data_IF_612835543044
#
_entry.id   IF_612835543044
#
_cell.length_a   1.000
_cell.length_b   1.000
_cell.length_c   1.000
_cell.angle_alpha   90.00
_cell.angle_beta   90.00
_cell.angle_gamma   90.00
#
_symmetry.space_group_name_H-M   'P 1'
#
loop_
_entity.id
_entity.type
_entity.pdbx_description
1 polymer ?
#
# COMPACT_ATOMS: atom_id res chain seq x y z
N UNK A 1 0.80 -3.25 -19.57
CA UNK A 1 1.69 -2.15 -19.26
C UNK A 1 2.58 -2.11 -19.82
N UNK A 2 3.36 -1.13 -20.92
CA UNK A 2 4.15 -1.07 -21.29
C UNK A 2 5.17 0.67 -21.37
N UNK A 3 6.54 0.32 -21.37
CA UNK A 3 7.28 2.10 -21.57
C UNK A 3 7.14 2.70 -20.42
N UNK A 4 6.75 2.52 -19.13
CA UNK A 4 6.53 3.49 -18.02
C UNK A 4 7.65 3.42 -17.08
N UNK A 5 8.45 3.98 -16.66
CA UNK A 5 9.77 4.59 -15.84
C UNK A 5 9.53 5.60 -15.04
N UNK A 6 9.73 5.01 -14.01
CA UNK A 6 9.20 6.12 -12.53
C UNK A 6 10.39 5.85 -11.62
N UNK A 7 10.58 6.92 -10.64
CA UNK A 7 11.75 6.60 -9.51
C UNK A 7 10.90 7.39 -8.32
N UNK A 8 11.55 6.37 -7.43
CA UNK A 8 10.65 7.26 -6.04
C UNK A 8 12.05 7.72 -5.12
N UNK A 9 12.27 8.85 -5.02
CA UNK A 9 13.38 9.40 -4.10
C UNK A 9 12.82 8.84 -2.51
N UNK A 10 13.82 9.10 -1.50
CA UNK A 10 13.57 9.29 -0.17
C UNK A 10 13.12 10.39 -0.24
N UNK A 11 12.19 10.30 0.78
CA UNK A 11 10.84 11.36 0.91
C UNK A 11 10.17 12.42 0.09
N UNK A 12 9.78 11.73 -0.98
CA UNK A 12 9.15 11.86 -1.45
C UNK A 12 7.62 11.01 -2.01
N UNK A 13 6.68 11.36 -2.13
CA UNK A 13 5.34 11.06 -2.43
C UNK A 13 4.92 10.65 -3.64
N UNK A 14 5.15 9.98 -4.41
CA UNK A 14 4.51 9.74 -5.75
C UNK A 14 3.05 9.18 -6.10
N UNK A 15 2.32 9.74 -6.45
CA UNK A 15 0.72 8.97 -7.15
C UNK A 15 1.20 8.68 -8.73
N UNK A 16 0.37 7.69 -8.86
CA UNK A 16 0.24 6.87 -9.81
C UNK A 16 -1.03 6.65 -10.20
N UNK A 17 -1.93 7.56 -11.42
CA UNK A 17 -2.99 7.41 -11.35
C UNK A 17 -3.08 7.13 -13.11
N UNK A 18 -3.96 6.99 -13.47
CA UNK A 18 -5.13 6.38 -14.66
C UNK A 18 -6.22 5.54 -14.92
N UNK A 19 -7.20 5.30 -15.74
CA UNK A 19 -7.83 4.86 -15.91
C UNK A 19 -8.13 3.22 -15.53
N UNK A 20 -9.06 2.89 -15.65
CA UNK A 20 -9.46 1.22 -14.70
C UNK A 20 -8.71 0.15 -15.87
N UNK A 21 -7.72 -0.35 -15.30
CA UNK A 21 -7.44 -1.53 -16.06
C UNK A 21 -6.03 -1.42 -16.96
N UNK A 22 -5.58 0.35 -16.64
CA UNK A 22 -4.36 0.44 -17.28
C UNK A 22 -3.38 0.39 -16.55
N UNK A 23 -3.42 -0.75 -15.41
CA UNK A 23 -1.97 -1.67 -14.96
C UNK A 23 -1.42 -1.11 -13.48
N UNK A 24 -1.88 -0.33 -13.04
CA UNK A 24 -1.37 0.48 -11.87
C UNK A 24 -1.54 -0.43 -11.13
N UNK A 25 -1.80 -1.38 -10.51
CA UNK A 25 -1.60 -2.60 -9.57
C UNK A 25 -0.28 -3.62 -10.36
N UNK A 26 -0.99 -3.37 -11.65
CA UNK A 26 0.24 -4.16 -11.94
C UNK A 26 1.62 -3.77 -12.18
N UNK A 27 1.71 -2.82 -11.88
CA UNK A 27 2.89 -1.84 -12.12
C UNK A 27 3.23 -1.69 -10.04
N UNK A 28 2.28 -1.59 -9.26
CA UNK A 28 3.01 -1.94 -7.81
C UNK A 28 3.50 -3.33 -7.36
N UNK A 29 2.63 -4.47 -7.96
CA UNK A 29 3.04 -5.74 -8.37
C UNK A 29 4.51 -6.08 -8.78
N UNK A 30 4.92 -5.03 -9.84
CA UNK A 30 6.40 -5.22 -10.61
C UNK A 30 6.86 -4.94 -9.49
N UNK A 31 6.62 -3.56 -9.07
CA UNK A 31 7.74 -2.94 -8.09
C UNK A 31 7.91 -3.72 -6.62
N UNK A 32 6.90 -4.31 -6.24
CA UNK A 32 7.02 -5.40 -5.07
C UNK A 32 7.66 -6.40 -5.54
N UNK A 33 7.94 -6.80 -6.82
CA UNK A 33 9.03 -8.19 -7.05
C UNK A 33 8.04 -9.27 -6.98
N UNK A 34 6.43 -9.27 -7.04
CA UNK A 34 5.53 -10.15 -6.75
C UNK A 34 5.16 -10.89 -8.46
N UNK A 35 5.46 -9.82 -9.34
CA UNK A 35 5.26 -10.39 -10.58
C UNK A 35 6.74 -10.01 -11.16
N UNK A 36 7.29 -10.58 -12.10
CA UNK A 36 8.33 -10.15 -13.45
C UNK A 36 7.71 -9.40 -14.12
N UNK A 37 8.66 -8.23 -14.38
CA UNK A 37 8.49 -7.82 -15.82
C UNK A 37 9.07 -7.83 -16.71
N UNK A 38 8.39 -8.02 -18.14
CA UNK A 38 8.63 -8.75 -19.47
C UNK A 38 9.78 -8.26 -19.70
N UNK A 39 10.27 -6.88 -20.08
CA UNK A 39 11.03 -6.09 -20.18
C UNK A 39 11.39 -5.03 -19.30
N UNK A 40 12.85 -4.33 -19.59
CA UNK A 40 12.95 -3.18 -18.34
C UNK A 40 13.89 -3.46 -16.82
N UNK A 41 14.09 -2.81 -15.82
CA UNK A 41 14.69 -2.89 -15.29
C UNK A 41 13.93 -2.57 -13.43
N UNK A 42 13.74 -3.11 -12.67
CA UNK A 42 13.61 -3.02 -11.49
C UNK A 42 14.49 -2.66 -10.19
N UNK A 43 14.65 -1.50 -9.92
CA UNK A 43 15.71 -1.44 -8.84
C UNK A 43 14.95 -1.20 -7.55
N UNK A 44 15.04 -1.32 -6.15
CA UNK A 44 14.26 -1.38 -5.27
C UNK A 44 14.92 -1.43 -3.85
N UNK A 45 15.11 -0.53 -2.69
CA UNK A 45 15.40 -0.87 -1.82
C UNK A 45 14.82 -2.41 -1.40
N UNK A 46 15.75 -2.90 -0.26
CA UNK A 46 15.43 -4.54 0.22
C UNK A 46 14.52 -4.67 1.48
N UNK A 47 14.16 -3.22 1.95
CA UNK A 47 13.28 -2.67 3.03
C UNK A 47 12.60 -1.92 2.70
N UNK A 48 11.18 -2.84 2.30
CA UNK A 48 10.10 -1.79 1.59
C UNK A 48 8.75 -2.71 2.01
N UNK A 49 7.83 -1.93 2.35
CA UNK A 49 6.17 -2.22 2.33
C UNK A 49 5.38 -2.34 1.26
N UNK A 50 4.50 -3.46 1.27
CA UNK A 50 3.35 -2.85 0.13
C UNK A 50 2.45 -3.30 0.90
N UNK A 51 1.38 -2.32 0.89
CA UNK A 51 -0.15 -2.67 1.21
C UNK A 51 -1.16 -2.93 -0.31
N UNK A 52 -1.52 -4.37 -0.48
CA UNK A 52 -2.59 -4.59 -1.71
C UNK A 52 -3.78 -3.68 -1.17
N UNK A 53 -4.47 -3.89 -2.70
CA UNK A 53 -5.58 -3.14 -2.29
C UNK A 53 -6.98 -4.48 -1.44
N UNK A 54 -6.70 -5.73 -2.41
CA UNK A 54 -7.60 -6.63 -1.28
C UNK A 54 -6.56 -8.02 -1.32
N UNK A 55 -7.34 -9.19 -0.62
CA UNK A 55 -7.11 -10.19 -0.38
C UNK A 55 -5.47 -10.57 0.15
N UNK A 56 -4.92 -9.54 0.96
CA UNK A 56 -3.77 -10.03 1.70
C UNK A 56 -4.04 -10.58 2.78
N UNK A 57 -5.07 -10.23 3.72
CA UNK A 57 -4.73 -11.12 4.59
C UNK A 57 -5.36 -12.29 4.80
N UNK A 58 -4.58 -13.10 6.15
CA UNK A 58 -4.94 -14.74 6.26
C UNK A 58 -6.58 -14.44 6.46
N UNK A 59 -7.25 -15.09 6.14
CA UNK A 59 -8.81 -14.49 6.75
C UNK A 59 -9.06 -15.34 7.97
N UNK A 60 -8.39 -16.10 8.49
CA UNK A 60 -8.44 -17.39 9.73
C UNK A 60 -7.92 -16.71 10.42
N UNK A 61 -6.75 -15.90 10.68
CA UNK A 61 -5.59 -15.29 11.39
C UNK A 61 -6.38 -13.71 12.35
N UNK A 62 -6.02 -14.17 13.45
CA UNK A 62 -6.74 -12.38 13.75
C UNK A 62 -5.39 -11.59 13.84
N UNK A 63 -5.44 -10.20 13.81
CA UNK A 63 -4.76 -8.72 13.84
C UNK A 63 -3.46 -9.56 14.66
N UNK A 64 -3.60 -9.55 15.75
CA UNK A 64 -2.35 -9.48 16.49
C UNK A 64 -1.17 -11.16 16.02
N UNK A 65 -2.31 -12.29 15.56
CA UNK A 65 -1.29 -13.06 14.79
C UNK A 65 -0.82 -12.66 13.73
N UNK A 66 -1.56 -12.07 12.63
CA UNK A 66 -0.52 -10.79 11.31
C UNK A 66 0.24 -10.30 12.17
N UNK A 67 0.42 -9.44 12.87
CA UNK A 67 1.48 -8.70 13.78
C UNK A 67 2.76 -9.54 14.07
N UNK A 68 2.20 -10.59 14.13
CA UNK A 68 3.27 -11.40 14.97
C UNK A 68 4.16 -11.99 13.45
N UNK A 69 3.35 -12.62 12.79
CA UNK A 69 3.63 -13.43 11.79
C UNK A 69 4.54 -12.49 10.50
N UNK A 70 4.07 -10.57 10.55
CA UNK A 70 4.76 -10.01 9.53
C UNK A 70 6.25 -9.52 10.22
N UNK A 71 6.18 -9.06 11.83
CA UNK A 71 6.91 -9.07 12.59
C UNK A 71 8.36 -9.88 12.86
N UNK A 72 8.11 -11.46 12.72
CA UNK A 72 8.88 -12.21 12.40
C UNK A 72 9.86 -12.13 11.42
N UNK A 73 9.11 -12.05 9.80
CA UNK A 73 9.71 -12.01 8.64
C UNK A 73 11.11 -10.83 8.40
N UNK A 74 10.18 -9.52 9.37
CA UNK A 74 11.43 -8.63 9.72
C UNK A 74 12.50 -8.78 10.70
N UNK A 75 12.56 -10.01 11.63
CA UNK A 75 13.01 -10.07 12.79
C UNK A 75 12.75 -9.04 14.48
N UNK A 76 11.43 -8.60 14.05
CA UNK A 76 11.09 -8.00 15.27
C UNK A 76 10.44 -9.27 16.23
N UNK A 77 10.81 -8.81 17.15
CA UNK A 77 9.97 -9.65 18.58
C UNK A 77 8.48 -9.29 18.45
N UNK A 78 7.65 -10.31 19.09
CA UNK A 78 6.02 -10.40 18.46
C UNK A 78 5.54 -9.39 19.07
N UNK A 79 5.98 -9.32 20.30
CA UNK A 79 5.32 -8.52 21.39
C UNK A 79 5.34 -6.79 20.47
N UNK A 80 6.89 -6.32 20.32
CA UNK A 80 6.68 -5.23 19.50
C UNK A 80 6.63 -4.79 18.54
N UNK A 81 6.06 -5.92 17.40
CA UNK A 81 5.23 -5.67 16.62
C UNK A 81 3.41 -5.82 16.79
N UNK A 82 3.26 -6.13 17.65
CA UNK A 82 1.89 -6.30 18.28
C UNK A 82 1.48 -4.81 19.13
N UNK A 83 2.54 -4.45 19.61
CA UNK A 83 2.25 -2.68 20.05
C UNK A 83 2.47 -1.65 18.90
N UNK A 84 3.43 -2.06 18.26
CA UNK A 84 3.48 -1.18 16.73
C UNK A 84 2.55 -0.87 16.41
N UNK A 85 2.19 -2.75 15.57
CA UNK A 85 0.94 -2.55 14.91
C UNK A 85 -0.23 -1.62 15.35
N UNK A 86 -0.63 -1.82 16.71
CA UNK A 86 -1.69 -1.53 17.74
C UNK A 86 -1.87 0.04 17.26
N UNK A 87 -0.48 0.85 17.56
CA UNK A 87 -0.60 2.01 17.47
C UNK A 87 -0.66 2.93 15.92
N UNK A 88 -0.40 1.78 14.98
CA UNK A 88 -0.34 2.33 13.61
C UNK A 88 -2.11 1.97 13.41
N UNK A 89 -2.63 1.54 13.93
CA UNK A 89 -4.34 1.45 13.74
C UNK A 89 -4.66 2.16 14.75
N UNK A 90 -4.61 2.24 15.66
CA UNK A 90 -5.05 3.31 16.52
C UNK A 90 -4.57 4.81 15.79
N UNK A 91 -4.05 5.39 15.13
CA UNK A 91 -3.50 6.10 14.73
C UNK A 91 -4.64 6.28 13.09
N UNK A 92 -4.84 5.19 12.26
CA UNK A 92 -6.43 4.96 11.59
C UNK A 92 -7.65 5.22 12.23
N UNK A 93 -7.07 5.62 13.47
CA UNK A 93 -9.23 5.67 13.88
C UNK A 93 -9.45 4.18 14.18
N UNK A 94 -8.71 3.20 14.31
CA UNK A 94 -9.65 1.27 14.97
C UNK A 94 -8.70 0.79 15.85
N UNK A 95 -9.12 0.64 16.75
CA UNK A 95 -8.47 0.19 18.12
C UNK A 95 -9.00 -1.45 17.68
N UNK A 96 -7.63 -2.53 17.87
CA UNK A 96 -8.49 -4.26 17.46
C UNK A 96 -9.19 -4.45 18.44
N UNK A 97 -10.46 -5.27 18.88
CA UNK A 97 -11.04 -5.69 20.03
C UNK A 97 -10.89 -7.25 19.54
N UNK A 98 -10.52 -7.75 20.96
CA UNK A 98 -10.40 -9.05 20.83
C UNK A 98 -9.82 -9.83 20.21
N UNK A 99 -10.54 -11.40 19.94
CA UNK A 99 -9.61 -12.09 19.20
C UNK A 99 -10.11 -12.08 17.85
N UNK A 100 -11.24 -11.33 17.78
CA UNK A 100 -11.39 -10.95 15.42
C UNK A 100 -10.52 -11.59 14.69
N UNK A 101 -10.57 -12.51 14.03
CA UNK A 101 -10.07 -13.14 12.94
C UNK A 101 -10.58 -12.26 11.41
N UNK A 102 -8.85 -11.59 10.66
CA UNK A 102 -8.62 -10.70 9.67
C UNK A 102 -10.62 -10.85 8.21
N UNK A 103 -10.68 -12.34 8.21
CA UNK A 103 -12.24 -12.52 7.79
C UNK A 103 -13.83 -12.09 8.45
N UNK A 104 -13.53 -11.84 9.28
CA UNK A 104 -14.57 -11.10 10.30
C UNK A 104 -14.45 -9.30 9.99
N UNK A 105 -13.45 -8.98 9.71
CA UNK A 105 -13.08 -7.33 9.51
C UNK A 105 -14.04 -6.81 8.43
N UNK A 106 -14.59 -5.72 8.16
CA UNK A 106 -15.04 -4.95 7.30
C UNK A 106 -13.99 -4.64 6.32
N UNK A 107 -14.49 -4.63 4.67
CA UNK A 107 -13.01 -4.18 4.03
C UNK A 107 -12.37 -2.95 4.27
N UNK A 108 -12.82 -1.80 4.89
CA UNK A 108 -12.40 -0.93 5.14
C UNK A 108 -11.23 -0.77 6.40
N UNK A 109 -11.85 -1.65 7.45
CA UNK A 109 -11.11 -2.40 9.07
C UNK A 109 -9.62 -3.16 8.12
N UNK A 110 -10.38 -4.64 6.95
CA UNK A 110 -8.60 -4.89 6.53
C UNK A 110 -7.83 -4.23 6.23
N UNK A 111 -8.19 -3.28 5.19
CA UNK A 111 -7.17 -2.09 4.51
C UNK A 111 -6.47 -1.72 5.81
N UNK A 112 -7.14 -0.63 6.71
CA UNK A 112 -6.32 -0.29 8.07
C UNK A 112 -5.07 -1.05 8.45
N UNK A 113 -5.96 -2.72 8.34
CA UNK A 113 -4.31 -3.39 8.64
C UNK A 113 -3.31 -3.92 7.91
N UNK A 114 -3.75 -3.76 6.57
CA UNK A 114 -3.08 -4.24 5.43
C UNK A 114 -1.70 -2.68 5.36
N UNK A 115 -2.22 -1.73 5.56
CA UNK A 115 -1.40 -0.13 5.67
C UNK A 115 -0.90 -0.24 6.57
N UNK A 116 -0.76 -1.29 8.44
CA UNK A 116 -0.39 -0.90 9.32
C UNK A 116 0.68 -2.38 9.23
N UNK A 117 0.46 -3.48 8.33
CA UNK A 117 1.32 -4.36 8.00
C UNK A 117 2.50 -4.24 7.56
N UNK A 118 2.12 -2.94 6.24
CA UNK A 118 2.98 -2.65 5.33
C UNK A 118 3.96 -1.70 5.97
N UNK A 119 3.27 -0.93 7.00
CA UNK A 119 4.54 0.04 7.78
C UNK A 119 5.59 -0.35 9.25
N UNK A 120 4.96 -1.75 9.78
CA UNK A 120 5.43 -2.48 10.70
C UNK A 120 6.62 -2.12 11.03
N UNK A 121 7.69 -2.49 10.21
CA UNK A 121 9.06 -2.48 10.06
C UNK A 121 9.50 -1.24 9.85
N UNK A 122 8.70 0.06 9.82
CA UNK A 122 9.45 1.41 9.32
C UNK A 122 10.19 1.27 7.85
N UNK A 123 9.63 0.44 7.33
CA UNK A 123 10.32 0.54 5.55
C UNK A 123 10.73 1.88 5.42
N UNK A 124 12.08 1.31 4.18
CA UNK A 124 12.62 2.95 3.27
C UNK A 124 11.47 3.04 2.24
N UNK A 125 10.61 2.57 1.24
CA UNK A 125 9.82 2.34 0.62
C UNK A 125 8.38 1.99 1.04
N UNK A 126 7.30 2.40 0.68
CA UNK A 126 5.82 2.14 0.90
C UNK A 126 5.59 1.80 -0.62
N UNK A 127 4.80 0.43 -0.75
CA UNK A 127 4.12 0.68 -1.97
C UNK A 127 2.27 0.70 -1.91
N UNK A 128 1.81 1.53 -1.95
CA UNK A 128 0.42 1.52 -1.27
C UNK A 128 -0.77 1.27 -2.52
N UNK A 129 -1.71 0.47 -2.93
CA UNK A 129 -2.40 0.28 -3.48
C UNK A 129 -4.15 0.37 -3.03
N UNK A 130 -4.45 1.60 -3.87
CA UNK A 130 -5.53 2.18 -3.58
C UNK A 130 -5.94 2.10 -1.79
N UNK A 131 -4.98 2.45 -0.74
CA UNK A 131 -4.80 2.01 0.49
C UNK A 131 -6.05 3.07 1.35
N UNK A 132 -6.98 3.76 0.56
CA UNK A 132 -8.07 4.27 1.10
C UNK A 132 -9.77 3.51 1.18
N UNK A 133 -8.96 2.71 0.56
CA UNK A 133 -10.70 1.62 -0.14
C UNK A 133 -11.50 1.64 1.26
N UNK A 134 -12.57 2.26 1.32
CA UNK A 134 -13.70 1.65 2.40
C UNK A 134 -13.22 2.67 3.78
N UNK A 135 -12.69 3.13 3.62
CA UNK A 135 -12.38 4.18 4.52
C UNK A 135 -13.36 5.44 4.72
N UNK A 136 -13.90 6.02 6.08
CA UNK A 136 -14.78 6.90 6.29
C UNK A 136 -13.42 8.45 5.95
N UNK A 137 -14.21 9.09 6.15
CA UNK A 137 -14.01 11.07 6.25
C UNK A 137 -12.08 11.27 6.94
N UNK A 138 -12.32 10.26 8.47
CA UNK A 138 -11.51 11.23 9.27
C UNK A 138 -10.60 9.87 8.88
N UNK A 139 -10.63 8.41 8.57
CA UNK A 139 -9.98 7.65 8.14
C UNK A 139 -9.00 7.90 7.33
N UNK A 140 -9.82 8.60 6.29
CA UNK A 140 -8.87 8.99 4.97
C UNK A 140 -7.95 10.24 5.35
N UNK A 141 -7.87 11.19 5.87
CA UNK A 141 -7.56 12.27 6.94
C UNK A 141 -6.42 12.00 7.61
N UNK A 142 -6.36 10.41 8.49
CA UNK A 142 -5.44 9.96 9.30
C UNK A 142 -4.47 9.25 8.59
N UNK A 143 -4.89 8.68 7.16
CA UNK A 143 -3.80 8.26 6.41
C UNK A 143 -3.06 8.54 5.77
N UNK A 144 -3.61 10.10 5.33
CA UNK A 144 -2.68 11.04 4.62
C UNK A 144 -1.84 11.72 5.75
N UNK A 145 -2.27 11.99 6.71
CA UNK A 145 -1.26 12.52 8.14
C UNK A 145 -0.23 11.51 8.29
N UNK A 146 -0.36 9.87 8.15
CA UNK A 146 0.47 9.16 8.67
C UNK A 146 1.53 9.31 7.30
N UNK A 147 0.73 9.00 5.56
CA UNK A 147 1.80 9.30 4.61
C UNK A 147 2.64 10.28 4.79
N UNK A 148 2.37 11.63 5.27
CA UNK A 148 3.00 12.68 5.24
C UNK A 148 4.17 12.62 6.35
N UNK A 149 3.68 11.95 7.77
CA UNK A 149 5.07 11.97 8.46
C UNK A 149 5.80 10.63 8.14
N UNK A 150 5.55 9.35 6.92
CA UNK A 150 6.39 8.69 6.99
C UNK A 150 7.37 9.16 5.77
N UNK A 151 6.85 9.99 4.68
CA UNK A 151 8.01 11.25 3.81
C UNK A 151 8.84 11.89 5.08
N UNK A 152 8.22 12.73 5.78
CA UNK A 152 9.18 13.64 6.54
C UNK A 152 9.87 12.76 6.87
N UNK A 153 10.00 11.44 7.57
CA UNK A 153 10.77 10.46 8.10
C UNK A 153 11.44 9.81 6.93
N UNK A 154 11.91 10.50 5.98
CA UNK A 154 12.67 10.12 5.32
C UNK A 154 12.07 8.81 4.11
N UNK A 155 11.10 8.05 4.53
CA UNK A 155 10.76 7.07 3.44
C UNK A 155 9.96 7.31 2.23
N UNK A 156 9.97 6.39 0.98
CA UNK A 156 9.38 7.07 -0.50
C UNK A 156 7.99 6.14 -0.39
N UNK A 157 7.29 7.07 -0.83
CA UNK A 157 5.75 6.38 -1.00
C UNK A 157 5.27 6.43 -2.42
N UNK A 158 5.23 5.06 -2.88
CA UNK A 158 4.35 4.85 -4.44
C UNK A 158 2.73 4.57 -3.85
N UNK A 159 2.57 5.95 -4.31
CA UNK A 159 0.85 5.44 -3.89
C UNK A 159 0.03 5.11 -5.35
N UNK A 160 -0.77 4.20 -5.87
CA UNK A 160 -1.68 4.52 -6.85
C UNK A 160 -3.35 4.35 -6.44
N UNK A 161 -3.92 5.55 -6.76
CA UNK A 161 -4.59 6.19 -6.85
C UNK A 161 -5.71 6.60 -7.94
N UNK A 162 -7.20 6.41 -8.03
CA UNK A 162 -8.09 7.15 -8.76
C UNK A 162 -8.17 8.00 -8.24
N UNK A 163 -8.07 8.92 -7.49
CA UNK A 163 -8.54 9.77 -6.79
C UNK A 163 -7.55 11.43 -7.12
N UNK A 164 -8.12 11.66 -7.60
CA UNK A 164 -7.26 13.64 -7.96
C UNK A 164 -7.55 14.24 -7.04
N UNK A 165 -8.22 14.31 -6.01
CA UNK A 165 -9.26 15.60 -5.23
C UNK A 165 -7.13 15.73 -4.05
N UNK A 166 -6.34 14.87 -4.15
CA UNK A 166 -5.85 15.43 -3.41
C UNK A 166 -4.06 15.03 -4.18
N UNK A 167 -4.63 15.50 -5.25
CA UNK A 167 -3.29 15.87 -5.69
C UNK A 167 -2.28 16.61 -5.15
N UNK A 168 -2.65 17.76 -4.25
CA UNK A 168 -1.64 18.69 -4.10
C UNK A 168 -0.96 18.43 -2.53
N UNK A 169 -1.23 16.59 -1.98
CA UNK A 169 -0.59 16.60 -0.87
C UNK A 169 0.71 15.88 -1.80
N UNK A 170 0.69 15.33 -3.19
CA UNK A 170 1.59 14.11 -3.61
C UNK A 170 2.80 15.13 -4.34
N UNK A 171 3.89 14.92 -3.99
CA UNK A 171 4.99 15.34 -4.45
C UNK A 171 4.88 15.65 -6.26
N UNK A 172 4.33 14.37 -6.52
CA UNK A 172 4.77 14.14 -7.92
C UNK A 172 3.45 13.09 -8.90
N UNK A 173 3.41 13.38 -9.66
CA UNK A 173 2.57 12.39 -10.12
C UNK A 173 2.44 11.85 -11.67
N UNK A 174 2.38 10.56 -12.13
CA UNK A 174 2.44 10.05 -12.66
C UNK A 174 1.50 9.23 -13.66
N UNK A 175 0.91 9.72 -14.47
CA UNK A 175 0.04 8.89 -15.35
C UNK A 175 -0.04 7.84 -15.97
N UNK A 176 -0.62 6.85 -16.21
CA UNK A 176 -0.25 5.42 -16.97
C UNK A 176 -1.38 6.12 -18.22
N UNK A 177 -1.00 5.84 -18.85
CA UNK A 177 -1.83 5.68 -20.36
C UNK A 177 -3.03 4.83 -20.15
N UNK A 178 -4.24 4.58 -20.88
CA UNK A 178 -5.63 4.06 -21.04
C UNK A 178 -4.74 3.00 -21.71
N UNK A 179 -5.39 1.66 -21.40
CA UNK A 179 -4.91 0.96 -22.06
C UNK A 179 -5.27 0.63 -23.75
N UNK A 180 -4.72 0.33 -24.71
CA UNK A 180 -4.70 0.64 -26.10
C UNK A 180 -6.33 -0.75 -26.47
N UNK A 181 -7.67 -0.24 -26.80
CA UNK A 181 -8.58 -1.16 -26.95
C UNK A 181 -7.92 -2.05 -27.74
N UNK A 182 -7.21 -2.96 -27.81
CA UNK A 182 -7.35 -4.38 -28.33
C UNK A 182 -8.60 -4.57 -29.48
N UNK A 183 -8.00 -3.69 -31.14
CA UNK A 183 -9.13 -3.07 -32.02
C UNK A 183 -9.86 -4.65 -32.20
N UNK A 184 -10.93 -5.36 -31.59
CA UNK A 184 -11.22 -6.59 -32.18
C UNK A 184 -11.77 -6.32 -33.65
N UNK A 185 -11.02 -6.31 -34.50
CA UNK A 185 -10.82 -7.13 -36.39
C UNK A 185 -11.86 -8.08 -36.32
N UNK A 186 -13.36 -7.85 -36.68
CA UNK A 186 -14.03 -8.63 -37.17
C UNK A 186 -13.65 -9.39 -38.26
N UNK A 187 -13.57 -10.75 -38.02
CA UNK A 187 -13.59 -11.55 -39.49
C UNK A 187 -14.47 -12.40 -39.39
#
# INVERSE_FOLDING_TARGET
LGGVSLTVRRGEVVAVVGANGAGKSTLLQVCAGLLRASSGTVERTARFGYAPQLDALAPLLTVDEHLRLFGAVSGAGGARSISTGHRLLSRLGWTPEGSRTAGALSGGTQQKLNVALAQLDSPDLLLLDEPYQGFDALAYEDLWALISAWRDSGAGVLLVTHLLRDIDLVDRVVELPAPERASKEAA
#
